data_IF_826493442608
#
_entry.id   IF_826493442608
#
_cell.length_a   1.000
_cell.length_b   1.000
_cell.length_c   1.000
_cell.angle_alpha   90.00
_cell.angle_beta   90.00
_cell.angle_gamma   90.00
#
_symmetry.space_group_name_H-M   'P 1'
#
loop_
_entity.id
_entity.type
_entity.pdbx_description
1 polymer ?
#
# COMPACT_ATOMS: atom_id res chain seq x y z
N UNK A 1 -21.40 -2.15 2.94
CA UNK A 1 -20.42 -3.00 3.19
C UNK A 1 -19.13 -1.86 3.16
N UNK A 2 -18.68 -2.27 4.27
CA UNK A 2 -17.48 -1.48 5.14
C UNK A 2 -16.25 -2.52 5.02
N UNK A 3 -15.24 -2.40 4.26
CA UNK A 3 -14.18 -3.34 4.50
C UNK A 3 -13.00 -3.65 5.53
N UNK A 4 -12.95 -4.86 5.65
CA UNK A 4 -12.65 -5.73 7.13
C UNK A 4 -11.28 -6.47 6.80
N UNK A 5 -10.83 -6.85 5.67
CA UNK A 5 -9.43 -7.75 5.46
C UNK A 5 -7.87 -6.64 5.23
N UNK A 6 -7.98 -6.14 4.41
CA UNK A 6 -6.79 -5.45 3.64
C UNK A 6 -6.06 -4.52 4.80
N UNK A 7 -5.18 -4.69 5.54
CA UNK A 7 -4.60 -3.66 5.95
C UNK A 7 -4.00 -2.16 5.46
N UNK A 8 -3.76 -0.98 5.98
CA UNK A 8 -3.16 0.14 5.41
C UNK A 8 -1.67 -0.09 5.28
N UNK A 9 -1.20 0.43 3.87
CA UNK A 9 0.49 0.20 4.50
C UNK A 9 0.92 2.09 4.54
N UNK A 10 1.61 2.29 5.18
CA UNK A 10 1.90 3.27 5.40
C UNK A 10 3.69 3.32 4.74
N UNK A 11 3.70 4.85 3.36
CA UNK A 11 4.53 4.37 2.93
C UNK A 11 5.79 5.96 3.52
N UNK A 12 6.95 5.85 3.73
CA UNK A 12 7.72 6.81 4.59
C UNK A 12 8.00 7.57 3.75
N UNK A 13 8.23 9.02 3.37
CA UNK A 13 8.52 9.83 2.45
C UNK A 13 7.24 10.40 1.91
N UNK A 14 6.81 11.63 1.73
CA UNK A 14 5.27 12.40 1.05
C UNK A 14 6.16 12.94 -0.32
N UNK A 15 7.67 13.23 -0.16
CA UNK A 15 7.99 14.14 -1.41
C UNK A 15 7.93 13.52 -2.92
N UNK A 16 8.05 12.05 -3.09
CA UNK A 16 7.94 11.51 -4.39
C UNK A 16 6.37 11.23 -4.33
N UNK A 17 5.45 11.17 -3.81
CA UNK A 17 4.47 10.61 -3.32
C UNK A 17 3.56 10.27 -5.03
N UNK A 18 3.96 11.36 -5.59
CA UNK A 18 2.94 11.77 -7.11
C UNK A 18 3.81 10.32 -8.07
N UNK A 19 4.98 10.56 -8.17
CA UNK A 19 5.74 9.48 -9.00
C UNK A 19 5.32 7.80 -8.41
N UNK A 20 5.60 7.66 -7.20
CA UNK A 20 5.15 6.20 -6.78
C UNK A 20 3.36 6.07 -7.44
N UNK A 21 2.50 6.87 -7.63
CA UNK A 21 1.30 6.93 -7.37
C UNK A 21 1.42 6.39 -8.94
N UNK A 22 1.84 7.13 -10.14
CA UNK A 22 1.96 6.71 -11.39
C UNK A 22 2.33 5.56 -11.49
N UNK A 23 3.74 4.83 -10.68
CA UNK A 23 4.27 4.08 -11.25
C UNK A 23 2.83 2.54 -10.79
N UNK A 24 1.96 3.06 -9.48
CA UNK A 24 1.02 1.94 -8.94
C UNK A 24 0.65 1.65 -10.02
N UNK A 25 -0.09 2.91 -10.60
CA UNK A 25 -1.03 2.98 -11.86
C UNK A 25 -0.59 2.10 -13.17
N UNK A 26 0.79 2.18 -13.38
CA UNK A 26 1.35 2.00 -14.71
C UNK A 26 1.63 0.65 -14.45
N UNK A 27 1.51 -0.36 -13.49
CA UNK A 27 1.19 -1.59 -12.83
C UNK A 27 -0.03 -2.19 -12.26
N UNK A 28 -1.11 -1.61 -12.62
CA UNK A 28 -2.40 -2.09 -12.51
C UNK A 28 -2.56 -1.94 -10.52
N UNK A 29 -2.16 -1.93 -10.33
CA UNK A 29 -2.58 -1.86 -8.79
C UNK A 29 -3.09 -0.65 -7.92
N UNK A 30 -4.24 -0.98 -7.38
CA UNK A 30 -5.56 -0.29 -7.38
C UNK A 30 -5.87 0.18 -5.82
N UNK A 31 -6.01 1.54 -5.18
CA UNK A 31 -6.40 1.96 -4.07
C UNK A 31 -7.58 2.57 -3.99
N UNK A 32 -8.15 2.78 -2.97
CA UNK A 32 -9.34 3.43 -2.59
C UNK A 32 -9.38 4.89 -2.00
N UNK A 33 -7.85 4.87 -1.52
CA UNK A 33 -7.54 5.86 -0.47
C UNK A 33 -5.73 6.26 -0.39
N UNK A 34 -5.36 6.99 -0.47
CA UNK A 34 -4.65 7.59 0.28
C UNK A 34 -4.27 9.11 0.65
N UNK A 35 -3.53 9.09 2.27
CA UNK A 35 -3.58 10.18 2.72
C UNK A 35 -2.43 10.56 3.57
N UNK A 36 -1.70 11.64 3.39
CA UNK A 36 -0.59 12.21 4.04
C UNK A 36 -0.91 11.91 5.89
N UNK A 37 0.43 11.15 6.51
CA UNK A 37 0.49 11.23 8.07
C UNK A 37 1.66 11.48 8.25
N UNK A 38 1.76 12.84 8.99
CA UNK A 38 3.06 12.92 9.43
C UNK A 38 4.09 12.93 8.17
N UNK A 39 5.16 12.07 8.35
CA UNK A 39 6.32 12.18 7.51
C UNK A 39 5.73 10.64 6.22
N UNK A 40 4.81 10.71 6.09
CA UNK A 40 4.24 8.88 5.82
C UNK A 40 3.16 9.40 4.62
N UNK A 41 2.69 8.17 3.58
CA UNK A 41 1.46 8.55 2.97
C UNK A 41 1.02 7.18 3.34
N UNK A 42 -0.17 7.04 4.07
CA UNK A 42 -1.47 6.06 3.82
C UNK A 42 -2.02 5.64 2.63
N UNK A 43 -1.93 4.80 2.66
CA UNK A 43 -2.51 3.90 1.73
C UNK A 43 -3.43 2.58 1.79
N UNK A 44 -4.97 2.71 1.49
CA UNK A 44 -5.74 1.80 1.34
C UNK A 44 -6.08 1.33 0.13
N UNK A 45 -5.48 -0.04 -0.10
CA UNK A 45 -5.52 -1.11 -1.76
C UNK A 45 -6.97 -1.69 -1.34
N UNK A 46 -7.51 -1.81 -2.42
CA UNK A 46 -8.92 -2.17 -2.76
C UNK A 46 -9.29 -3.61 -2.11
N UNK A 47 -8.08 -4.61 -2.34
CA UNK A 47 -7.86 -6.23 -2.59
C UNK A 47 -6.72 -6.61 -1.85
N UNK A 48 -6.93 -7.70 -1.39
CA UNK A 48 -5.43 -8.18 -0.80
C UNK A 48 -4.44 -8.59 -1.99
N UNK A 49 -4.92 -8.41 -3.62
CA UNK A 49 -3.69 -8.52 -4.52
C UNK A 49 -2.95 -7.72 -4.65
N UNK A 50 -4.02 -6.52 -5.01
CA UNK A 50 -3.52 -5.08 -4.71
C UNK A 50 -2.78 -4.66 -3.93
N UNK A 51 -2.91 -5.29 -2.53
CA UNK A 51 -2.04 -5.05 -1.19
C UNK A 51 -0.48 -5.61 -1.62
N UNK A 52 -1.03 -6.98 -1.49
CA UNK A 52 0.59 -8.04 -1.93
C UNK A 52 1.26 -7.44 -3.53
N UNK A 53 1.04 -6.74 -4.32
CA UNK A 53 1.57 -6.31 -5.03
C UNK A 53 2.21 -4.87 -5.06
N UNK A 54 1.23 -4.23 -3.92
CA UNK A 54 2.00 -2.40 -3.46
C UNK A 54 3.08 -2.79 -2.40
N UNK A 55 2.75 -4.15 -1.65
CA UNK A 55 4.05 -4.56 -0.85
C UNK A 55 5.44 -4.95 -1.63
N UNK A 56 5.31 -5.61 -2.82
CA UNK A 56 6.28 -6.11 -3.80
C UNK A 56 6.53 -5.02 -4.50
N UNK A 57 6.06 -4.38 -5.06
CA UNK A 57 6.44 -2.66 -5.51
C UNK A 57 7.62 -2.39 -4.71
N UNK A 58 7.24 -2.27 -3.17
CA UNK A 58 7.67 -1.08 -2.46
C UNK A 58 8.95 -1.61 -1.91
N UNK A 59 8.91 -3.31 -1.83
CA UNK A 59 10.56 -3.88 -1.35
C UNK A 59 11.43 -3.99 -2.72
N UNK A 60 10.93 -4.15 -3.84
CA UNK A 60 11.54 -3.68 -5.50
C UNK A 60 12.56 -2.31 -5.70
N UNK A 61 12.06 -1.59 -5.01
CA UNK A 61 12.07 -0.11 -5.03
C UNK A 61 13.31 0.86 -4.08
N UNK A 62 13.39 -0.43 -2.57
CA UNK A 62 13.47 -0.37 -1.55
C UNK A 62 13.05 1.08 -0.88
N UNK A 63 11.80 0.83 -1.32
CA UNK A 63 11.69 1.72 -0.21
C UNK A 63 10.76 1.38 1.00
N UNK A 64 10.84 2.46 2.08
CA UNK A 64 10.77 2.34 3.66
C UNK A 64 8.45 2.52 3.76
N UNK A 65 8.26 1.01 4.56
CA UNK A 65 6.95 1.02 4.67
C UNK A 65 7.02 0.16 5.84
N UNK A 66 5.71 0.48 6.60
CA UNK A 66 5.04 -0.29 7.65
C UNK A 66 3.40 -0.67 7.21
N UNK A 67 3.38 -1.75 7.38
CA UNK A 67 1.98 -2.64 7.50
C UNK A 67 1.66 -3.93 8.14
N UNK A 68 0.58 -4.21 9.01
CA UNK A 68 0.35 -5.48 9.14
C UNK A 68 0.04 -6.46 8.41
N UNK A 69 0.26 -7.98 8.44
CA UNK A 69 0.26 -8.55 7.42
C UNK A 69 -1.63 -9.30 7.06
N UNK A 70 -1.80 -9.50 6.30
CA UNK A 70 -3.31 -9.74 5.83
C UNK A 70 -3.81 -10.93 7.12
N UNK A 71 -4.89 -11.17 7.08
CA UNK A 71 -5.53 -12.19 8.39
C UNK A 71 -5.37 -13.27 7.67
N UNK A 72 -5.46 -13.51 6.57
CA UNK A 72 -5.50 -14.25 5.63
C UNK A 72 -3.93 -15.22 5.69
N UNK A 73 -3.47 -14.61 5.86
CA UNK A 73 -1.95 -15.52 6.06
C UNK A 73 -1.43 -15.18 7.44
N UNK A 74 -2.13 -15.38 8.42
CA UNK A 74 -2.38 -15.70 9.80
C UNK A 74 -3.40 -17.36 10.00
N UNK A 75 -3.90 -17.87 8.95
CA UNK A 75 -5.07 -18.87 9.02
C UNK A 75 -3.76 -20.07 8.91
N UNK A 76 -3.10 -20.23 8.59
CA UNK A 76 -2.11 -21.46 7.51
C UNK A 76 -1.02 -22.12 8.81
#
# INVERSE_FOLDING_TARGET
MAGTGVPPINIEGTADWSSLSRMMNSKGIQFSKARTAGNSVKVFTNTPADYRQLVALLESIKRPFFTYQLKEDRMD
#
